data_IF_428300861789
#
_entry.id   IF_428300861789
#
_cell.length_a   1.000
_cell.length_b   1.000
_cell.length_c   1.000
_cell.angle_alpha   90.00
_cell.angle_beta   90.00
_cell.angle_gamma   90.00
#
_symmetry.space_group_name_H-M   'P 1'
#
loop_
_entity.id
_entity.type
_entity.pdbx_description
1 polymer ?
#
# COMPACT_ATOMS: atom_id res chain seq x y z
N UNK A 1 12.71 -9.29 -6.07
CA UNK A 1 11.09 -8.79 -6.85
C UNK A 1 11.57 -7.92 -7.96
N UNK A 2 11.05 -8.26 -8.84
CA UNK A 2 11.02 -7.04 -10.01
C UNK A 2 10.44 -5.85 -9.77
N UNK A 3 11.21 -4.55 -10.12
CA UNK A 3 10.65 -3.01 -9.45
C UNK A 3 9.46 -2.95 -10.05
N UNK A 4 9.23 -3.38 -11.31
CA UNK A 4 7.74 -3.66 -12.30
C UNK A 4 6.96 -4.37 -11.49
N UNK A 5 7.25 -5.41 -10.66
CA UNK A 5 6.05 -6.14 -9.78
C UNK A 5 5.55 -5.58 -8.88
N UNK A 6 6.58 -4.88 -7.78
CA UNK A 6 6.64 -3.95 -7.27
C UNK A 6 5.52 -2.53 -7.02
N UNK A 7 5.98 -2.01 -8.32
CA UNK A 7 5.25 -0.92 -8.95
C UNK A 7 3.68 -1.08 -8.94
N UNK A 8 3.62 -2.42 -9.62
CA UNK A 8 2.16 -2.98 -9.92
C UNK A 8 1.78 -3.00 -8.90
N UNK A 9 1.74 -4.09 -8.05
CA UNK A 9 1.56 -4.23 -6.64
C UNK A 9 0.93 -3.29 -5.71
N UNK A 10 1.55 -2.01 -6.06
CA UNK A 10 1.35 -0.84 -5.34
C UNK A 10 0.25 -0.35 -5.39
N UNK A 11 0.00 -0.10 -7.42
CA UNK A 11 -1.19 0.36 -7.36
C UNK A 11 -2.41 -0.22 -7.43
N UNK A 12 -2.13 -1.80 -7.74
CA UNK A 12 -3.13 -2.57 -7.38
C UNK A 12 -3.56 -2.04 -6.03
N UNK A 13 -2.96 -2.24 -4.58
CA UNK A 13 -3.37 -2.30 -3.69
C UNK A 13 -3.78 -0.59 -3.53
N UNK A 14 -3.26 0.55 -4.20
CA UNK A 14 -3.52 1.80 -3.62
C UNK A 14 -5.59 1.81 -4.60
N UNK A 15 -5.68 0.95 -5.32
CA UNK A 15 -6.98 0.63 -6.13
C UNK A 15 -7.92 -0.15 -5.45
N UNK A 16 -7.53 -1.13 -4.59
CA UNK A 16 -7.99 -1.42 -3.11
C UNK A 16 -8.50 -1.01 -2.12
N UNK A 17 -7.41 -0.30 -1.66
CA UNK A 17 -8.02 1.00 -0.57
C UNK A 17 -9.01 1.66 -0.55
N UNK A 18 -8.72 2.75 -1.83
CA UNK A 18 -9.64 3.20 -2.29
C UNK A 18 -10.78 2.67 -2.58
N UNK A 19 -10.94 1.20 -3.34
CA UNK A 19 -12.60 0.34 -3.10
C UNK A 19 -13.05 0.39 -2.19
N UNK A 20 -12.13 -0.26 -1.19
CA UNK A 20 -12.59 -0.51 0.29
C UNK A 20 -13.04 1.09 0.91
N UNK A 21 -12.58 2.37 0.84
CA UNK A 21 -13.46 2.99 1.16
C UNK A 21 -14.50 3.82 0.38
N UNK A 22 -15.43 3.58 -0.60
CA UNK A 22 -15.86 3.72 -1.62
C UNK A 22 -17.28 2.45 -1.43
N UNK A 23 -16.79 1.73 -0.83
CA UNK A 23 -17.68 0.66 -0.55
C UNK A 23 -18.58 0.60 0.76
N UNK A 24 -17.39 1.34 2.08
CA UNK A 24 -17.92 1.81 3.23
C UNK A 24 -18.88 3.04 3.37
N UNK A 25 -18.32 3.83 2.03
CA UNK A 25 -19.51 5.01 1.81
C UNK A 25 -20.71 4.47 1.62
N UNK A 26 -20.76 3.82 0.22
CA UNK A 26 -22.20 3.02 -0.22
C UNK A 26 -22.86 1.85 0.94
N UNK A 27 -22.21 1.28 1.63
CA UNK A 27 -22.83 0.33 2.73
C UNK A 27 -23.65 1.12 4.09
N UNK A 28 -22.52 2.66 4.26
CA UNK A 28 -23.43 3.21 5.39
C UNK A 28 -24.60 3.83 4.83
N UNK A 29 -24.68 4.27 3.25
CA UNK A 29 -25.95 5.00 3.09
C UNK A 29 -26.93 4.06 2.55
N UNK A 30 -26.46 3.00 2.03
CA UNK A 30 -27.77 1.75 2.28
C UNK A 30 -28.02 1.08 3.70
N UNK A 31 -27.36 1.53 4.47
CA UNK A 31 -27.66 1.13 6.33
C UNK A 31 -28.58 2.33 7.14
N UNK A 32 -28.04 3.58 6.39
CA UNK A 32 -29.08 4.29 7.27
C UNK A 32 -30.54 4.74 6.28
N UNK A 33 -30.54 4.00 5.45
CA UNK A 33 -32.05 3.90 4.04
C UNK A 33 -32.74 2.81 4.72
N UNK A 34 -32.06 2.16 5.66
CA UNK A 34 -32.49 0.55 6.10
C UNK A 34 -32.74 -0.17 5.13
N UNK A 35 -32.35 -0.57 3.84
CA UNK A 35 -31.88 -1.52 2.94
C UNK A 35 -31.03 -2.55 3.63
N UNK A 36 -30.42 -2.38 4.68
CA UNK A 36 -29.82 -3.93 5.12
C UNK A 36 -30.07 -3.85 6.69
N UNK A 37 -30.02 -4.72 6.89
CA UNK A 37 -30.52 -5.61 8.55
C UNK A 37 -28.74 -5.14 8.82
N UNK A 38 -29.12 -4.73 10.80
CA UNK A 38 -27.32 -4.52 11.42
C UNK A 38 -26.88 -5.58 11.33
N UNK A 39 -27.31 -7.07 11.21
CA UNK A 39 -26.29 -8.54 10.96
C UNK A 39 -25.65 -8.48 9.65
N UNK A 40 -26.37 -8.04 8.43
CA UNK A 40 -26.07 -7.92 7.04
C UNK A 40 -24.61 -6.66 6.93
N UNK A 41 -25.18 -5.68 7.76
CA UNK A 41 -24.17 -4.36 7.48
C UNK A 41 -22.82 -4.74 8.57
N UNK A 42 -23.07 -5.17 9.84
CA UNK A 42 -22.24 -5.74 10.46
C UNK A 42 -21.29 -7.01 9.59
N UNK A 43 -21.48 -7.91 9.10
CA UNK A 43 -21.13 -8.84 8.43
C UNK A 43 -19.85 -8.33 7.39
N UNK A 44 -20.78 -7.07 6.72
CA UNK A 44 -19.89 -6.40 5.72
C UNK A 44 -18.68 -5.95 5.90
N UNK A 45 -19.19 -5.05 6.96
CA UNK A 45 -17.97 -4.01 7.97
C UNK A 45 -16.85 -4.71 8.18
N UNK A 46 -17.15 -6.10 8.75
CA UNK A 46 -16.22 -7.09 9.21
C UNK A 46 -15.51 -7.57 7.79
N UNK A 47 -15.91 -8.04 7.05
CA UNK A 47 -15.44 -8.20 5.83
C UNK A 47 -14.52 -7.10 4.59
N UNK A 48 -15.03 -6.13 5.34
CA UNK A 48 -14.38 -4.87 4.20
C UNK A 48 -12.72 -4.68 5.46
N UNK A 49 -12.91 -4.19 6.75
CA UNK A 49 -12.00 -4.09 7.88
C UNK A 49 -10.69 -5.54 7.68
N UNK A 50 -11.06 -6.47 7.23
CA UNK A 50 -10.10 -7.90 7.02
C UNK A 50 -9.33 -7.38 5.73
N UNK A 51 -9.94 -7.10 4.48
CA UNK A 51 -9.66 -7.21 3.23
C UNK A 51 -8.51 -5.71 3.60
N UNK A 52 -9.23 -4.69 3.99
CA UNK A 52 -8.70 -3.14 4.42
C UNK A 52 -7.10 -3.12 5.15
N UNK A 53 -7.41 -4.14 6.08
CA UNK A 53 -6.26 -4.66 6.86
C UNK A 53 -5.09 -5.31 6.20
N UNK A 54 -5.20 -6.33 4.72
CA UNK A 54 -4.17 -6.85 4.23
C UNK A 54 -3.51 -5.86 3.20
N UNK A 55 -4.39 -5.42 2.43
CA UNK A 55 -3.99 -4.24 1.63
C UNK A 55 -2.64 -2.97 2.69
N UNK A 56 -3.46 -2.99 3.69
CA UNK A 56 -2.27 -1.87 4.28
C UNK A 56 -1.18 -2.82 4.40
N UNK A 57 -1.01 -4.24 5.05
CA UNK A 57 0.16 -4.78 5.15
C UNK A 57 0.67 -4.64 3.78
N UNK A 58 0.15 -5.43 3.02
CA UNK A 58 1.28 -5.22 1.17
C UNK A 58 1.78 -4.11 0.92
N UNK A 59 0.87 -2.96 1.25
CA UNK A 59 1.29 -1.51 1.17
C UNK A 59 2.93 -1.02 1.78
N UNK A 60 2.73 -1.38 3.00
CA UNK A 60 4.37 -1.35 4.12
C UNK A 60 4.79 -2.14 3.76
N UNK A 61 4.58 -3.24 3.39
CA UNK A 61 5.78 -4.51 2.67
C UNK A 61 6.12 -3.71 1.32
N UNK A 62 5.36 -3.52 0.14
CA UNK A 62 6.34 -2.69 -0.85
C UNK A 62 6.93 -1.23 -0.46
N UNK A 63 6.07 -0.69 0.05
CA UNK A 63 7.40 0.43 0.61
C UNK A 63 8.48 0.39 1.56
N UNK A 64 8.37 -0.81 2.21
CA UNK A 64 10.16 -1.07 2.87
C UNK A 64 11.20 -1.36 1.67
N UNK A 65 10.47 -2.35 0.85
CA UNK A 65 11.20 -2.81 -0.49
C UNK A 65 11.95 -1.80 -1.31
N UNK A 66 10.69 -1.01 -1.22
CA UNK A 66 11.48 0.59 -2.57
C UNK A 66 12.54 0.79 -1.36
N UNK A 67 12.28 1.16 -0.03
CA UNK A 67 13.26 1.96 0.79
C UNK A 67 14.41 1.34 0.52
N UNK A 68 15.00 0.08 0.77
CA UNK A 68 15.40 -0.81 0.68
C UNK A 68 16.51 -0.91 -0.63
N UNK A 69 15.81 -1.11 -2.01
CA UNK A 69 16.37 -0.86 -3.11
C UNK A 69 16.75 0.57 -3.40
N UNK A 70 16.44 1.18 -3.29
CA UNK A 70 16.53 3.08 -2.99
C UNK A 70 17.92 2.83 -1.95
N UNK A 71 18.18 2.98 -1.01
CA UNK A 71 19.04 2.46 -0.30
C UNK A 71 20.87 2.19 -0.97
N UNK A 72 20.36 0.78 -1.36
CA UNK A 72 21.52 -0.08 -2.16
C UNK A 72 21.62 0.64 -3.16
N UNK A 73 20.91 0.81 -3.94
CA UNK A 73 21.20 2.16 -5.05
C UNK A 73 22.17 2.85 -4.70
N UNK A 74 21.92 3.57 -3.45
CA UNK A 74 22.77 4.90 -2.87
C UNK A 74 23.87 4.51 -2.68
N UNK A 75 24.07 3.60 -1.91
CA UNK A 75 25.55 3.05 -1.12
C UNK A 75 26.63 2.57 -2.20
N UNK A 76 25.63 1.64 -3.73
CA UNK A 76 27.01 1.30 -4.62
C UNK A 76 26.99 1.99 -5.73
N UNK A 77 26.97 3.57 -5.68
CA UNK A 77 27.78 4.29 -7.02
C UNK A 77 29.22 4.97 -6.47
N UNK A 78 30.13 3.28 -7.15
CA UNK A 78 31.53 3.56 -6.30
C UNK A 78 32.12 4.73 -6.95
N UNK A 79 31.44 5.74 -7.88
CA UNK A 79 31.66 6.56 -8.59
C UNK A 79 30.91 8.17 -7.76
N UNK A 80 30.40 8.02 -7.30
CA UNK A 80 30.45 9.44 -5.44
C UNK A 80 30.97 9.07 -4.28
N UNK A 81 31.36 7.47 -4.06
CA UNK A 81 31.96 7.51 -2.91
C UNK A 81 33.88 8.00 -3.55
N UNK A 82 34.41 7.50 -4.92
CA UNK A 82 35.31 7.69 -5.21
C UNK A 82 35.24 9.29 -5.15
N UNK A 83 34.44 10.19 -6.01
CA UNK A 83 34.58 11.50 -6.03
C UNK A 83 34.69 12.38 -4.85
N UNK A 84 34.19 11.39 -3.42
CA UNK A 84 34.45 11.68 -2.27
C UNK A 84 36.27 11.99 -1.78
N UNK A 85 36.38 10.52 -2.12
CA UNK A 85 37.86 10.02 -1.97
C UNK A 85 38.73 10.94 -2.20
N UNK A 86 38.24 11.31 -3.75
CA UNK A 86 39.51 12.29 -4.69
C UNK A 86 39.67 13.74 -3.95
N UNK A 87 38.26 14.26 -3.68
CA UNK A 87 38.47 15.62 -2.99
C UNK A 87 38.88 15.90 -1.69
N UNK A 88 39.53 14.67 -0.71
CA UNK A 88 39.89 15.02 0.50
C UNK A 88 41.53 15.07 -0.20
N UNK A 89 42.38 14.25 -1.10
CA UNK A 89 43.62 14.08 -1.34
C UNK A 89 43.79 15.53 -1.93
#
# INVERSE_FOLDING_TARGET
MNQALVNKVSQDTDKILSFCQLLKVALQDKFIKHDLTDSEFAHMINLLTVINHRALEVNFEVKDYIRDYNRKMHIYQPEQIQKIIDRRI
#
